data_IF_712262065999
#
_entry.id   IF_712262065999
#
_cell.length_a   1.000
_cell.length_b   1.000
_cell.length_c   1.000
_cell.angle_alpha   90.00
_cell.angle_beta   90.00
_cell.angle_gamma   90.00
#
_symmetry.space_group_name_H-M   'P 1'
#
loop_
_entity.id
_entity.type
_entity.pdbx_description
1 polymer ?
#
# COMPACT_ATOMS: atom_id res chain seq x y z
N UNK A 1 -59.76 -16.52 43.18
CA UNK A 1 -58.94 -15.38 41.91
C UNK A 1 -57.57 -15.93 42.06
N UNK A 2 -57.03 -16.62 40.99
CA UNK A 2 -55.47 -16.40 41.09
C UNK A 2 -55.22 -15.61 39.97
N UNK A 3 -54.17 -15.00 40.30
CA UNK A 3 -53.63 -13.69 39.47
C UNK A 3 -52.62 -14.44 38.73
N UNK A 4 -52.65 -15.02 37.36
CA UNK A 4 -51.24 -15.48 36.75
C UNK A 4 -50.19 -14.19 36.64
N UNK A 5 -49.26 -14.27 36.49
CA UNK A 5 -47.92 -13.30 36.37
C UNK A 5 -47.37 -13.71 35.04
N UNK A 6 -47.34 -13.39 34.52
CA UNK A 6 -46.86 -13.45 32.27
C UNK A 6 -45.24 -12.68 33.06
N UNK A 7 -44.10 -12.97 33.56
CA UNK A 7 -42.99 -12.87 33.16
C UNK A 7 -42.10 -12.86 32.09
N UNK A 8 -42.25 -11.36 31.01
CA UNK A 8 -41.60 -11.58 30.07
C UNK A 8 -40.51 -11.34 29.98
N UNK A 9 -39.43 -12.14 29.54
CA UNK A 9 -37.75 -12.33 29.46
C UNK A 9 -37.84 -11.51 27.93
N UNK A 10 -36.93 -10.30 28.02
CA UNK A 10 -36.39 -10.02 27.23
C UNK A 10 -35.15 -10.42 26.80
N UNK A 11 -35.35 -10.89 25.40
CA UNK A 11 -33.84 -11.28 24.56
C UNK A 11 -33.49 -10.00 24.13
N UNK A 12 -32.39 -10.16 25.16
CA UNK A 12 -31.10 -8.90 24.33
C UNK A 12 -30.29 -9.69 23.15
N UNK A 13 -30.90 -9.40 22.26
CA UNK A 13 -30.22 -9.40 20.76
C UNK A 13 -28.82 -8.23 20.90
N UNK A 14 -27.60 -9.35 21.46
CA UNK A 14 -26.25 -8.34 21.15
C UNK A 14 -25.40 -8.51 19.81
N UNK A 15 -25.94 -7.41 18.82
CA UNK A 15 -25.45 -7.50 18.03
C UNK A 15 -23.98 -7.68 17.96
N UNK A 16 -23.37 -8.29 17.59
CA UNK A 16 -21.58 -8.46 17.53
C UNK A 16 -21.36 -7.84 16.44
N UNK A 17 -19.79 -6.59 16.36
CA UNK A 17 -19.51 -5.68 15.73
C UNK A 17 -18.65 -7.22 15.12
N UNK A 18 -19.15 -6.92 13.18
CA UNK A 18 -18.57 -7.78 12.29
C UNK A 18 -17.29 -7.16 12.35
N UNK A 19 -16.24 -7.57 12.73
CA UNK A 19 -14.36 -7.86 12.32
C UNK A 19 -14.10 -7.22 10.85
N UNK A 20 -14.20 -6.03 9.87
CA UNK A 20 -13.72 -6.44 8.57
C UNK A 20 -12.33 -7.08 9.07
N UNK A 21 -12.02 -8.44 8.04
CA UNK A 21 -11.26 -9.15 8.11
C UNK A 21 -10.58 -8.36 6.78
N UNK A 22 -9.38 -7.37 7.02
CA UNK A 22 -8.55 -6.99 5.39
C UNK A 22 -8.42 -8.42 4.75
N UNK A 23 -8.73 -8.25 3.68
CA UNK A 23 -8.44 -9.23 2.56
C UNK A 23 -7.08 -9.33 2.31
N UNK A 24 -6.22 -10.64 2.41
CA UNK A 24 -5.45 -11.18 2.03
C UNK A 24 -4.73 -11.59 0.57
N UNK A 25 -3.73 -11.14 -0.40
CA UNK A 25 -3.33 -12.01 -1.44
C UNK A 25 -1.97 -12.31 -0.69
N UNK A 26 -1.67 -14.08 -0.98
CA UNK A 26 -0.34 -14.29 -1.23
C UNK A 26 0.03 -15.02 -1.76
N UNK A 27 1.20 -14.90 -2.82
CA UNK A 27 1.93 -15.39 -4.19
C UNK A 27 3.33 -15.05 -4.70
N UNK A 28 3.25 -14.78 -5.25
CA UNK A 28 5.28 -14.53 -6.61
C UNK A 28 4.60 -13.33 -6.98
N UNK A 29 5.43 -12.55 -6.37
CA UNK A 29 5.75 -11.23 -7.79
C UNK A 29 5.97 -11.65 -8.79
N UNK A 30 5.13 -11.43 -10.50
CA UNK A 30 5.55 -11.81 -11.38
C UNK A 30 5.86 -10.54 -11.90
N UNK A 31 5.23 -9.25 -12.06
CA UNK A 31 5.68 -8.22 -12.42
C UNK A 31 5.88 -6.97 -11.69
N UNK A 32 6.54 -6.31 -12.19
CA UNK A 32 6.67 -5.01 -11.51
C UNK A 32 6.32 -3.73 -13.18
N UNK A 33 5.50 -2.85 -12.28
CA UNK A 33 5.43 -2.09 -13.87
C UNK A 33 5.84 -0.61 -13.47
N UNK A 34 5.65 0.21 -12.06
CA UNK A 34 6.98 1.25 -11.55
C UNK A 34 7.25 0.76 -10.24
N UNK A 35 7.18 1.96 -9.48
CA UNK A 35 8.18 2.11 -8.38
C UNK A 35 7.25 1.90 -7.44
N UNK A 36 5.92 1.86 -7.28
CA UNK A 36 4.88 1.18 -6.36
C UNK A 36 3.35 0.72 -7.09
N UNK A 37 3.95 -0.57 -8.13
CA UNK A 37 3.07 -1.31 -8.89
C UNK A 37 3.64 -2.17 -9.07
N UNK A 38 3.21 -3.50 -8.52
CA UNK A 38 3.65 -5.13 -8.88
C UNK A 38 2.48 -6.03 -8.95
N UNK A 39 2.19 -6.74 -9.57
CA UNK A 39 1.66 -7.79 -10.17
C UNK A 39 1.79 -9.55 -8.92
N UNK A 40 0.63 -10.11 -8.34
CA UNK A 40 1.13 -11.51 -7.66
C UNK A 40 0.43 -12.12 -7.94
N UNK A 41 1.35 -13.19 -8.53
CA UNK A 41 0.37 -14.28 -9.38
C UNK A 41 0.13 -15.03 -7.77
N UNK A 42 -1.12 -15.73 -7.13
CA UNK A 42 -1.33 -16.17 -6.15
C UNK A 42 -1.40 -17.73 -7.00
N UNK A 43 -1.49 -18.98 -5.68
CA UNK A 43 -1.88 -20.77 -5.74
C UNK A 43 -2.64 -20.65 -6.61
N UNK A 44 -3.88 -20.30 -6.91
CA UNK A 44 -4.80 -20.07 -7.73
C UNK A 44 -4.62 -19.93 -9.34
N UNK A 45 -3.62 -19.29 -9.71
CA UNK A 45 -3.20 -18.94 -11.09
C UNK A 45 -3.34 -17.88 -11.27
N UNK A 46 -4.35 -16.97 -10.28
CA UNK A 46 -4.59 -15.75 -10.80
C UNK A 46 -3.56 -14.60 -10.86
N UNK A 47 -3.63 -13.81 -11.08
CA UNK A 47 -2.92 -12.68 -11.30
C UNK A 47 -3.93 -10.99 -10.56
N UNK A 48 -3.19 -10.58 -9.57
CA UNK A 48 -3.43 -9.75 -9.28
C UNK A 48 -2.64 -8.76 -8.60
N UNK A 49 -3.21 -6.83 -9.34
CA UNK A 49 -2.66 -6.03 -9.63
C UNK A 49 -2.58 -4.82 -8.28
N UNK A 50 -1.23 -5.12 -7.80
CA UNK A 50 -1.32 -4.12 -6.84
C UNK A 50 -0.28 -3.13 -6.75
N UNK A 51 -1.00 -1.59 -6.33
CA UNK A 51 -0.64 -1.07 -6.02
C UNK A 51 -0.17 -0.58 -4.47
N UNK A 52 1.42 -0.21 -4.30
CA UNK A 52 1.56 0.02 -2.61
C UNK A 52 1.08 1.12 -2.25
N UNK A 53 0.23 1.21 -0.76
CA UNK A 53 -0.81 1.71 -0.32
C UNK A 53 0.13 3.02 0.49
N UNK A 54 -0.05 4.29 0.01
CA UNK A 54 0.12 5.79 1.21
C UNK A 54 1.78 6.34 0.48
N UNK A 55 1.97 5.68 -0.76
CA UNK A 55 2.76 6.32 -1.53
C UNK A 55 2.74 6.60 -2.90
N UNK A 56 3.54 7.08 -3.41
CA UNK A 56 3.66 7.30 -4.87
C UNK A 56 4.85 7.72 -5.57
N UNK A 57 5.53 6.66 -5.94
CA UNK A 57 6.53 6.49 -6.66
C UNK A 57 6.51 7.59 -8.28
N UNK A 58 7.79 7.71 -8.39
CA UNK A 58 8.32 8.25 -9.75
C UNK A 58 7.75 7.63 -10.86
N UNK A 59 7.19 8.63 -12.09
CA UNK A 59 6.43 7.83 -13.23
C UNK A 59 7.92 6.93 -13.85
N UNK A 60 7.92 5.89 -14.28
CA UNK A 60 9.10 5.28 -14.83
C UNK A 60 8.92 5.64 -16.62
N UNK A 61 8.11 6.38 -16.72
CA UNK A 61 7.79 7.03 -18.19
C UNK A 61 8.10 8.49 -17.96
N UNK A 62 9.69 8.44 -18.02
CA UNK A 62 9.79 10.24 -18.36
C UNK A 62 10.21 11.29 -16.80
N UNK A 63 9.59 10.38 -15.28
CA UNK A 63 10.18 11.61 -14.66
C UNK A 63 11.40 11.17 -14.14
N UNK A 64 12.29 12.47 -13.31
CA UNK A 64 13.33 11.89 -13.08
C UNK A 64 13.40 11.02 -11.88
N UNK A 65 14.29 9.70 -10.92
CA UNK A 65 14.21 8.34 -10.48
C UNK A 65 13.01 7.75 -11.02
N UNK A 66 12.16 7.93 -11.83
CA UNK A 66 11.33 6.89 -11.83
C UNK A 66 11.51 5.24 -12.41
N UNK A 67 12.42 5.19 -13.28
CA UNK A 67 13.71 4.41 -13.57
C UNK A 67 14.32 3.62 -12.26
N UNK A 68 14.76 4.45 -11.34
CA UNK A 68 15.66 3.57 -10.35
C UNK A 68 14.64 3.50 -9.21
N UNK A 69 13.20 3.99 -9.05
CA UNK A 69 12.30 3.51 -8.42
C UNK A 69 11.21 1.74 -8.41
N UNK A 70 11.34 2.16 -9.86
CA UNK A 70 10.81 0.64 -10.70
C UNK A 70 12.45 -0.83 -10.19
N UNK A 71 12.86 0.04 -10.47
CA UNK A 71 14.25 -0.99 -10.36
C UNK A 71 14.25 -1.77 -8.72
N UNK A 72 13.96 -0.77 -8.41
CA UNK A 72 14.26 -0.84 -6.78
C UNK A 72 13.46 -1.77 -6.03
N UNK A 73 11.81 -1.48 -6.48
CA UNK A 73 11.05 -2.33 -6.07
C UNK A 73 11.01 -3.66 -7.23
N UNK A 74 11.92 -3.68 -8.12
CA UNK A 74 11.60 -4.79 -8.84
C UNK A 74 13.35 -5.45 -7.95
N UNK A 75 13.78 -5.41 -7.28
CA UNK A 75 15.09 -6.00 -6.70
C UNK A 75 14.99 -6.22 -5.45
N UNK A 76 13.51 -5.91 -4.73
CA UNK A 76 12.69 -5.64 -3.63
C UNK A 76 12.20 -7.01 -3.63
N UNK A 77 10.95 -6.92 -4.67
CA UNK A 77 9.46 -7.93 -4.85
C UNK A 77 9.95 -8.81 -5.87
N UNK A 78 10.84 -8.58 -6.80
CA UNK A 78 10.54 -9.68 -8.41
C UNK A 78 10.55 -10.82 -7.88
N UNK A 79 10.06 -11.97 -8.49
CA UNK A 79 10.22 -12.97 -7.75
C UNK A 79 9.88 -14.13 -6.69
N UNK A 80 9.53 -13.06 -5.58
CA UNK A 80 10.13 -13.15 -4.11
C UNK A 80 8.76 -13.43 -3.91
N UNK A 81 8.35 -14.08 -2.93
CA UNK A 81 7.12 -14.47 -2.38
C UNK A 81 6.47 -12.78 -1.87
N UNK A 82 5.29 -12.66 -1.97
CA UNK A 82 4.75 -11.51 -1.35
C UNK A 82 3.57 -11.81 -0.54
N UNK A 83 3.16 -10.88 0.49
CA UNK A 83 2.05 -10.96 1.05
C UNK A 83 1.54 -9.35 1.36
N UNK A 84 0.53 -9.69 0.97
CA UNK A 84 -0.41 -7.88 0.85
C UNK A 84 -1.58 -8.27 1.27
N UNK A 85 -1.77 -6.90 2.31
CA UNK A 85 -2.83 -6.60 3.27
C UNK A 85 -3.38 -5.73 2.36
N UNK A 86 -4.35 -6.57 1.59
CA UNK A 86 -5.51 -5.30 1.04
C UNK A 86 -5.87 -4.00 2.04
N UNK A 87 -5.92 -3.03 1.25
CA UNK A 87 -7.27 -1.81 2.22
C UNK A 87 -8.39 -1.57 1.77
N UNK A 88 -7.96 -1.43 -0.05
CA UNK A 88 -8.97 -0.86 -0.61
C UNK A 88 -9.03 -1.32 -2.39
N UNK A 89 -9.69 -1.04 -3.03
CA UNK A 89 -9.72 -1.06 -4.46
C UNK A 89 -9.74 0.45 -4.94
N UNK A 90 -9.03 0.33 -5.81
CA UNK A 90 -8.92 1.89 -6.50
C UNK A 90 -9.61 1.63 -8.11
N UNK A 91 -9.54 3.12 -8.13
CA UNK A 91 -10.93 3.06 -9.86
C UNK A 91 -10.72 2.24 -11.15
N UNK A 92 -9.10 2.08 -11.01
CA UNK A 92 -8.61 1.33 -11.72
C UNK A 92 -8.93 -0.60 -11.82
N UNK A 93 -9.54 -0.59 -10.72
CA UNK A 93 -9.26 -2.04 -10.29
C UNK A 93 -8.43 -2.86 -9.55
N UNK A 94 -7.14 -2.21 -9.42
CA UNK A 94 -5.97 -2.12 -8.42
C UNK A 94 -6.31 -2.57 -6.96
N UNK A 95 -5.57 -4.12 -6.27
CA UNK A 95 -5.84 -3.88 -5.19
C UNK A 95 -4.77 -3.01 -4.16
N UNK A 96 -5.58 -1.85 -3.36
CA UNK A 96 -4.39 -1.10 -2.39
C UNK A 96 -4.14 -1.43 -1.38
N UNK A 97 -2.98 -2.03 -0.61
CA UNK A 97 -2.58 -2.66 0.30
C UNK A 97 -1.02 -2.37 0.41
N UNK A 98 -0.94 -2.78 1.96
CA UNK A 98 0.62 -2.87 2.13
C UNK A 98 1.09 -4.44 1.69
N UNK A 99 2.63 -4.17 1.37
CA UNK A 99 3.06 -5.25 0.49
C UNK A 99 4.09 -5.52 1.44
N UNK A 100 4.53 -6.79 1.57
CA UNK A 100 5.43 -7.50 2.15
C UNK A 100 6.01 -8.47 1.72
N UNK A 101 7.46 -8.23 1.10
CA UNK A 101 7.99 -9.05 0.20
C UNK A 101 9.62 -9.89 0.97
N UNK A 102 9.59 -11.18 0.88
CA UNK A 102 10.48 -12.00 1.93
C UNK A 102 10.34 -11.37 2.97
N UNK A 103 9.51 -10.74 3.60
CA UNK A 103 9.24 -10.28 4.89
C UNK A 103 9.54 -8.65 5.30
N UNK A 104 10.07 -8.42 3.97
CA UNK A 104 10.59 -6.85 3.97
C UNK A 104 9.22 -5.57 3.85
N UNK A 105 8.91 -5.17 4.71
CA UNK A 105 8.05 -4.19 4.08
C UNK A 105 8.12 -3.42 2.72
N UNK A 106 7.62 -3.48 2.01
CA UNK A 106 8.53 -2.81 0.75
C UNK A 106 7.56 -1.22 0.26
N UNK A 107 6.46 -1.24 1.23
CA UNK A 107 6.16 0.38 1.47
C UNK A 107 7.18 1.61 2.06
N UNK A 108 7.32 1.00 3.15
CA UNK A 108 8.46 1.38 3.94
C UNK A 108 9.85 1.87 3.65
N UNK A 109 10.03 0.65 2.13
CA UNK A 109 11.69 0.39 1.67
C UNK A 109 11.74 1.51 0.82
N UNK A 110 10.65 1.67 0.31
CA UNK A 110 10.63 2.84 -1.12
C UNK A 110 10.70 3.88 -0.95
N UNK A 111 10.24 4.05 0.55
CA UNK A 111 9.98 5.62 1.03
C UNK A 111 11.66 5.64 1.88
N UNK A 112 11.76 4.68 2.69
CA UNK A 112 13.48 4.64 3.53
C UNK A 112 14.27 5.23 2.79
N UNK A 113 14.68 4.44 1.20
CA UNK A 113 15.35 4.77 0.15
C UNK A 113 15.22 5.94 -0.52
N UNK A 114 14.08 6.50 -0.60
CA UNK A 114 13.90 8.02 -0.96
C UNK A 114 13.45 7.82 -2.83
N UNK A 115 12.64 6.69 -2.68
CA UNK A 115 12.55 6.23 -4.19
C UNK A 115 10.67 6.30 -4.51
N UNK A 116 10.12 6.80 -3.37
CA UNK A 116 8.58 7.31 -3.31
C UNK A 116 8.57 7.95 -2.33
N UNK A 117 7.51 9.09 -2.66
CA UNK A 117 6.50 9.98 -1.78
C UNK A 117 6.10 9.69 -0.91
N UNK A 118 5.82 9.82 0.24
CA UNK A 118 4.30 9.77 1.16
C UNK A 118 3.07 10.63 0.08
N UNK A 119 2.35 9.85 -0.06
CA UNK A 119 0.97 10.17 -0.38
C UNK A 119 0.14 10.68 0.33
N UNK A 120 0.27 12.30 0.63
CA UNK A 120 -0.83 12.79 2.00
C UNK A 120 -2.04 12.69 1.92
N UNK A 121 -2.71 12.86 0.54
CA UNK A 121 -4.38 12.72 0.15
C UNK A 121 -4.73 11.04 0.74
N UNK A 122 -3.80 9.97 0.54
CA UNK A 122 -4.16 9.18 1.13
C UNK A 122 -3.59 8.32 2.29
N UNK A 123 -2.25 8.58 2.60
CA UNK A 123 -1.96 8.20 4.06
C UNK A 123 -2.94 8.82 5.20
N UNK A 124 -2.55 7.98 6.66
CA UNK A 124 -2.80 8.19 7.27
C UNK A 124 -2.12 9.25 8.31
N UNK A 125 -2.66 10.11 8.92
CA UNK A 125 -2.08 11.26 9.65
C UNK A 125 -1.10 10.72 10.71
N UNK A 126 -1.24 9.42 11.07
CA UNK A 126 -0.57 8.49 12.03
C UNK A 126 0.46 7.54 11.75
N UNK A 127 0.89 8.10 9.88
CA UNK A 127 1.62 6.88 9.24
C UNK A 127 2.80 6.97 9.49
N UNK A 128 3.76 6.00 9.81
CA UNK A 128 5.11 6.15 10.18
C UNK A 128 5.92 6.25 8.94
N UNK A 129 5.33 6.16 7.50
CA UNK A 129 6.21 6.53 6.48
C UNK A 129 6.36 8.11 6.44
N UNK A 130 5.84 8.99 7.71
CA UNK A 130 5.95 10.25 7.60
C UNK A 130 7.63 10.65 7.97
N UNK A 131 8.07 9.60 9.01
CA UNK A 131 9.12 9.77 9.70
C UNK A 131 10.78 8.94 8.73
N UNK A 132 10.33 8.29 8.15
CA UNK A 132 10.89 7.38 7.07
C UNK A 132 11.22 8.40 5.71
N UNK A 133 10.30 9.32 5.51
CA UNK A 133 10.35 10.29 4.36
C UNK A 133 11.01 11.30 5.18
N UNK A 134 10.93 11.98 5.71
CA UNK A 134 11.81 13.11 6.65
C UNK A 134 13.15 12.37 7.06
N UNK A 135 13.07 11.26 7.09
CA UNK A 135 15.03 10.59 7.58
C UNK A 135 15.56 10.68 6.37
N UNK A 136 14.93 10.10 5.16
CA UNK A 136 15.27 10.07 3.45
C UNK A 136 15.79 11.81 2.89
N UNK A 137 14.78 12.66 3.14
CA UNK A 137 14.71 14.12 3.15
C UNK A 137 16.32 14.08 4.04
N UNK A 138 16.52 14.29 4.90
CA UNK A 138 17.49 14.91 5.41
C UNK A 138 19.08 14.31 5.26
N UNK A 139 18.62 13.02 5.02
CA UNK A 139 20.05 12.10 4.50
C UNK A 139 20.31 11.91 2.85
N UNK A 140 19.32 13.10 1.93
CA UNK A 140 19.53 13.22 0.79
C UNK A 140 19.43 12.36 0.24
N UNK A 141 18.19 11.31 0.75
CA UNK A 141 18.62 9.67 -0.33
C UNK A 141 17.61 10.03 -1.78
N UNK A 142 17.98 9.51 -2.51
CA UNK A 142 17.15 8.87 -3.78
C UNK A 142 17.05 9.82 -4.59
N UNK A 143 15.81 10.71 -4.96
CA UNK A 143 15.14 11.84 -5.38
C UNK A 143 15.26 13.18 -4.33
N UNK A 144 15.64 13.15 -3.23
CA UNK A 144 16.32 14.08 -1.65
C UNK A 144 17.14 14.44 -2.39
N UNK A 145 18.28 13.92 -3.36
CA UNK A 145 19.20 14.54 -4.05
C UNK A 145 19.36 15.55 -4.86
N UNK A 146 18.39 15.92 -5.39
CA UNK A 146 17.75 17.12 -6.69
C UNK A 146 17.07 18.00 -5.80
N UNK A 147 17.72 19.15 -5.99
CA UNK A 147 17.25 20.47 -5.26
C UNK A 147 15.83 20.86 -5.22
N UNK A 148 15.33 20.77 -6.53
CA UNK A 148 13.42 20.67 -6.93
C UNK A 148 13.16 19.39 -7.17
N UNK A 149 12.88 18.54 -5.98
CA UNK A 149 12.11 17.13 -6.30
C UNK A 149 10.68 17.46 -6.71
N UNK A 150 10.20 16.91 -7.88
CA UNK A 150 8.92 17.14 -8.40
C UNK A 150 8.01 15.89 -7.82
N UNK A 151 7.20 16.02 -6.91
CA UNK A 151 6.28 15.00 -6.50
C UNK A 151 5.52 14.46 -8.09
N UNK A 152 5.18 13.38 -7.95
CA UNK A 152 4.48 12.36 -9.10
C UNK A 152 2.96 12.67 -9.48
N UNK A 153 2.27 13.16 -8.53
CA UNK A 153 0.66 14.10 -8.53
C UNK A 153 0.70 15.17 -9.54
N UNK A 154 2.24 16.11 -8.77
CA UNK A 154 2.35 17.04 -9.58
C UNK A 154 2.84 17.47 -10.73
N UNK A 155 3.70 16.40 -11.40
CA UNK A 155 4.35 15.81 -12.58
C UNK A 155 3.49 15.09 -13.51
N UNK A 156 1.89 14.69 -13.25
CA UNK A 156 1.14 14.30 -13.72
C UNK A 156 0.34 15.39 -14.67
N UNK A 157 -0.11 16.58 -13.46
CA UNK A 157 -0.67 17.58 -14.04
C UNK A 157 -0.11 18.67 -15.47
N UNK A 158 1.32 18.15 -15.41
CA UNK A 158 2.26 18.99 -16.45
C UNK A 158 2.11 17.99 -17.84
N UNK A 159 1.22 16.95 -17.96
CA UNK A 159 1.10 15.95 -18.81
C UNK A 159 -0.31 16.71 -19.62
#
# INVERSE_FOLDING_TARGET
MLKACFLAVALSFYACPALSIASEIAGTVVGVADGDTLTVLDSSKREHRVRLAEIDAPESSGQAFGNRAKQALSGLCYRKTAQVTVLTKDRYGRNVGIVTCDGVNANEKMVESGLAWVYTQYASANSPLFGLEQQARLAKRGLWRDANPVPPWEWRKRR
#
